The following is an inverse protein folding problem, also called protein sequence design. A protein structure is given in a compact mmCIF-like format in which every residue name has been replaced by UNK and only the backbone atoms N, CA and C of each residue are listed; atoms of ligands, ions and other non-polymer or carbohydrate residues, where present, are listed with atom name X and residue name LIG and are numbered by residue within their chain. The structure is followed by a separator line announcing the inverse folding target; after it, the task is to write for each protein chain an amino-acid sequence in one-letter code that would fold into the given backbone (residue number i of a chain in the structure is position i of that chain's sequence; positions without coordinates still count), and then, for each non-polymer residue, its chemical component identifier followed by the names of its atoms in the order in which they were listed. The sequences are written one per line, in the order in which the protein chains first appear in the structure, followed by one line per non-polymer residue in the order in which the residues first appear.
data_IF_690996575059
#
_entry.id   IF_690996575059
#
_cell.length_a   1.000
_cell.length_b   1.000
_cell.length_c   1.000
_cell.angle_alpha   90.00
_cell.angle_beta   90.00
_cell.angle_gamma   90.00
#
_symmetry.space_group_name_H-M   'P 1'
#
loop_
_entity.id
_entity.type
_entity.pdbx_description
1 polymer ?
#
# COMPACT_ATOMS: atom_id res chain seq x y z
N UNK A 1 -38.94 -14.29 8.86
CA UNK A 1 -37.19 -13.63 9.44
C UNK A 1 -36.52 -13.35 7.67
N UNK A 2 -36.11 -12.58 7.54
CA UNK A 2 -34.88 -11.89 6.49
C UNK A 2 -33.65 -12.47 7.09
N UNK A 3 -33.22 -12.72 6.18
CA UNK A 3 -31.41 -13.13 6.08
C UNK A 3 -30.76 -11.58 6.74
N UNK A 4 -29.58 -11.90 7.61
CA UNK A 4 -28.95 -10.73 8.09
C UNK A 4 -27.88 -10.15 7.04
N UNK A 5 -27.50 -8.94 6.94
CA UNK A 5 -26.63 -8.54 5.87
C UNK A 5 -24.72 -9.65 6.05
N UNK A 6 -24.78 -10.20 7.03
CA UNK A 6 -23.61 -10.67 7.20
C UNK A 6 -23.64 -12.85 7.32
N UNK A 7 -24.97 -13.07 6.87
CA UNK A 7 -25.47 -14.44 6.71
C UNK A 7 -24.26 -14.94 5.92
N UNK A 8 -24.03 -15.91 5.81
CA UNK A 8 -23.12 -16.94 5.22
C UNK A 8 -23.25 -17.57 3.77
N UNK A 9 -25.01 -17.64 3.40
CA UNK A 9 -25.19 -17.75 2.31
C UNK A 9 -24.91 -16.26 1.59
N UNK A 10 -25.72 -15.38 1.86
CA UNK A 10 -25.64 -13.93 1.12
C UNK A 10 -24.09 -13.42 0.69
N UNK A 11 -23.21 -14.26 1.73
CA UNK A 11 -21.92 -13.79 1.69
C UNK A 11 -21.44 -14.66 0.46
N UNK A 12 -21.34 -16.02 0.50
CA UNK A 12 -21.01 -16.52 -0.56
C UNK A 12 -21.37 -16.92 -2.29
N UNK A 13 -22.72 -16.11 -2.34
CA UNK A 13 -23.47 -16.04 -3.55
C UNK A 13 -22.83 -14.79 -3.84
N UNK A 14 -22.51 -13.58 -2.76
CA UNK A 14 -21.91 -12.10 -3.44
C UNK A 14 -20.38 -12.63 -3.76
N UNK A 15 -19.70 -13.59 -3.18
CA UNK A 15 -18.64 -13.81 -3.47
C UNK A 15 -18.15 -14.20 -5.18
N UNK A 16 -19.42 -15.76 -5.22
CA UNK A 16 -19.48 -15.84 -6.86
C UNK A 16 -19.80 -14.91 -7.75
N UNK A 17 -20.79 -14.11 -7.42
CA UNK A 17 -21.15 -12.80 -8.39
C UNK A 17 -19.57 -11.75 -8.53
N UNK A 18 -19.31 -11.78 -7.63
CA UNK A 18 -18.02 -10.80 -7.79
C UNK A 18 -16.69 -11.60 -8.37
N UNK A 19 -16.52 -12.96 -8.74
CA UNK A 19 -15.81 -13.51 -9.48
C UNK A 19 -16.14 -13.29 -10.54
N UNK A 20 -17.37 -13.93 -10.64
CA UNK A 20 -17.78 -14.28 -12.36
C UNK A 20 -18.15 -12.82 -13.28
N UNK A 21 -19.07 -11.97 -12.56
CA UNK A 21 -19.43 -10.65 -13.28
C UNK A 21 -18.27 -9.31 -13.15
N UNK A 22 -18.08 -9.46 -11.85
CA UNK A 22 -17.64 -7.67 -11.28
C UNK A 22 -16.34 -8.03 -11.67
N UNK A 23 -15.64 -9.01 -11.95
CA UNK A 23 -14.43 -8.87 -11.65
C UNK A 23 -13.54 -9.05 -12.85
N UNK A 24 -14.13 -9.31 -14.19
CA UNK A 24 -13.51 -9.25 -15.43
C UNK A 24 -14.17 -7.86 -15.92
N UNK A 25 -15.29 -6.93 -15.64
CA UNK A 25 -15.40 -5.63 -15.91
C UNK A 25 -14.24 -5.16 -15.26
N UNK A 26 -14.11 -4.92 -13.74
CA UNK A 26 -13.34 -4.05 -13.49
C UNK A 26 -11.70 -4.62 -13.77
N UNK A 27 -10.94 -5.61 -14.16
CA UNK A 27 -10.25 -6.10 -15.05
C UNK A 27 -9.57 -5.41 -16.11
N UNK A 28 -10.66 -5.77 -17.08
CA UNK A 28 -10.97 -4.54 -18.20
C UNK A 28 -10.67 -3.17 -18.47
N UNK A 29 -11.13 -2.95 -17.34
CA UNK A 29 -11.24 -1.22 -16.69
C UNK A 29 -9.80 -0.64 -16.46
N UNK A 30 -8.70 -1.87 -15.86
CA UNK A 30 -7.90 -1.45 -14.85
C UNK A 30 -6.69 -2.06 -16.38
N UNK A 31 -7.06 -2.73 -17.10
CA UNK A 31 -6.06 -2.82 -18.62
C UNK A 31 -6.19 -1.74 -18.95
N UNK A 32 -7.44 -0.99 -19.43
CA UNK A 32 -7.53 0.24 -20.36
C UNK A 32 -6.60 1.76 -19.33
N UNK A 33 -6.76 1.55 -18.69
CA UNK A 33 -6.45 2.77 -18.02
C UNK A 33 -4.85 2.25 -17.85
N UNK A 34 -4.17 1.33 -17.46
CA UNK A 34 -2.70 1.13 -17.27
C UNK A 34 -2.18 1.28 -19.22
N UNK A 35 -3.02 0.76 -20.29
CA UNK A 35 -2.48 1.08 -21.40
C UNK A 35 -2.74 2.85 -21.75
N UNK A 36 -3.59 3.61 -21.37
CA UNK A 36 -3.70 4.68 -21.62
C UNK A 36 -2.38 5.45 -20.69
N UNK A 37 -2.40 4.94 -19.69
CA UNK A 37 -0.84 5.65 -18.88
C UNK A 37 0.10 5.60 -19.53
N UNK A 38 0.15 4.47 -20.19
CA UNK A 38 1.60 3.84 -20.79
C UNK A 38 1.72 5.05 -22.21
N UNK A 39 0.76 5.19 -23.25
CA UNK A 39 0.35 5.89 -24.41
C UNK A 39 1.01 7.29 -23.41
N UNK A 40 0.32 8.13 -23.22
CA UNK A 40 0.99 9.11 -22.46
C UNK A 40 2.01 9.63 -21.86
N UNK A 41 2.51 8.38 -21.25
CA UNK A 41 4.38 8.15 -21.00
C UNK A 41 5.22 8.27 -21.96
N UNK A 42 4.80 7.52 -23.06
CA UNK A 42 5.08 7.68 -24.16
C UNK A 42 5.45 8.49 -24.86
N UNK A 43 4.35 9.53 -25.29
CA UNK A 43 3.70 10.90 -26.03
C UNK A 43 4.92 11.82 -25.03
N UNK A 44 4.36 11.90 -24.22
CA UNK A 44 5.76 13.12 -22.93
C UNK A 44 7.14 12.49 -23.52
N UNK A 45 7.54 11.01 -23.44
CA UNK A 45 8.99 10.97 -23.81
C UNK A 45 9.15 11.12 -25.55
N UNK A 46 8.51 11.25 -26.05
CA UNK A 46 8.82 11.73 -27.31
C UNK A 46 8.99 13.20 -27.61
N UNK A 47 7.52 14.48 -26.56
CA UNK A 47 7.70 15.68 -26.18
C UNK A 47 9.32 16.08 -25.93
N UNK A 48 9.47 15.68 -24.99
CA UNK A 48 11.11 15.55 -24.29
C UNK A 48 12.51 15.53 -25.03
N UNK A 49 12.14 14.61 -26.36
CA UNK A 49 13.24 13.61 -27.04
C UNK A 49 13.37 14.71 -28.76
N UNK A 50 11.62 15.68 -28.58
CA UNK A 50 11.60 16.43 -29.41
C UNK A 50 12.79 17.57 -29.11
N UNK A 51 12.42 18.20 -27.76
CA UNK A 51 12.80 19.14 -27.34
C UNK A 51 14.37 18.94 -26.80
N UNK A 52 14.92 18.14 -26.68
CA UNK A 52 16.23 17.59 -26.52
C UNK A 52 17.14 17.64 -28.09
N UNK A 53 16.93 17.82 -28.96
CA UNK A 53 17.52 17.72 -30.19
C UNK A 53 17.49 19.37 -30.48
N UNK A 54 17.33 20.08 -29.72
CA UNK A 54 17.81 21.49 -29.51
C UNK A 54 18.95 22.11 -28.48
N UNK A 55 18.64 21.28 -27.83
CA UNK A 55 20.04 21.86 -26.51
C UNK A 55 20.36 20.47 -25.97
N UNK A 56 21.87 20.84 -26.46
CA UNK A 56 22.81 19.41 -25.30
C UNK A 56 23.44 20.29 -24.42
N UNK A 57 22.28 19.75 -23.17
CA UNK A 57 22.77 20.15 -22.05
C UNK A 57 21.96 19.94 -20.77
N UNK A 58 22.34 19.23 -19.96
CA UNK A 58 22.00 19.11 -18.36
C UNK A 58 21.20 17.59 -18.58
N UNK A 59 21.87 16.86 -17.88
CA UNK A 59 21.33 15.72 -16.91
C UNK A 59 20.80 17.21 -15.81
N UNK A 60 20.08 16.58 -14.98
CA UNK A 60 19.12 17.17 -13.43
C UNK A 60 17.94 16.39 -13.41
N UNK A 61 17.59 15.97 -12.54
CA UNK A 61 16.81 14.93 -11.58
C UNK A 61 15.85 16.00 -11.31
N UNK A 62 15.16 16.63 -11.59
CA UNK A 62 14.08 17.55 -11.35
C UNK A 62 12.92 17.29 -10.68
N UNK A 63 12.64 16.71 -9.98
CA UNK A 63 10.87 16.53 -9.20
C UNK A 63 10.24 18.17 -9.33
N UNK A 64 9.57 18.57 -10.22
CA UNK A 64 8.84 19.36 -9.80
C UNK A 64 7.29 19.05 -10.01
N UNK A 65 6.95 19.01 -8.13
CA UNK A 65 5.59 19.50 -8.02
C UNK A 65 5.77 20.76 -8.03
N UNK A 66 4.73 21.77 -8.83
CA UNK A 66 4.35 22.62 -8.40
C UNK A 66 2.83 23.27 -9.02
N UNK A 67 1.88 23.48 -8.30
CA UNK A 67 1.30 24.72 -8.42
C UNK A 67 0.73 25.14 -6.63
N UNK A 68 1.63 25.96 -5.93
CA UNK A 68 1.61 27.35 -5.44
C UNK A 68 -0.14 27.29 -4.94
N UNK A 69 0.19 27.24 -3.76
CA UNK A 69 -0.43 27.90 -2.69
C UNK A 69 0.49 28.58 -1.44
N UNK A 70 1.06 29.87 -1.69
CA UNK A 70 2.03 30.74 -0.80
C UNK A 70 1.65 30.47 0.68
N UNK A 71 1.95 29.97 1.97
CA UNK A 71 2.03 30.76 3.28
C UNK A 71 3.06 30.63 3.60
N UNK A 72 3.80 32.11 3.84
CA UNK A 72 4.80 32.14 4.40
C UNK A 72 4.88 32.21 5.98
N UNK A 73 5.66 31.26 6.03
CA UNK A 73 5.83 31.18 8.01
C UNK A 73 7.66 30.56 8.11
N UNK A 74 8.45 31.14 8.78
CA UNK A 74 9.79 31.59 8.71
C UNK A 74 10.45 30.24 9.99
N UNK A 75 11.10 29.48 9.46
CA UNK A 75 11.41 28.32 9.62
C UNK A 75 12.07 27.88 11.33
N UNK A 76 11.14 27.65 12.25
CA UNK A 76 11.84 27.19 13.45
C UNK A 76 12.44 25.76 12.91
N UNK A 77 13.71 25.87 12.47
CA UNK A 77 14.52 24.33 12.78
C UNK A 77 14.91 23.53 13.54
N UNK A 78 13.58 22.68 14.45
CA UNK A 78 13.54 22.13 14.74
C UNK A 78 14.26 20.67 14.43
N UNK A 79 15.61 20.33 15.07
CA UNK A 79 15.93 18.84 14.26
C UNK A 79 15.67 17.60 14.60
N UNK A 80 14.93 17.24 14.40
CA UNK A 80 14.42 16.02 14.77
C UNK A 80 14.73 14.65 13.91
N UNK A 81 15.98 14.48 13.39
CA UNK A 81 16.41 13.77 12.35
C UNK A 81 16.57 12.20 13.76
N UNK A 82 16.04 12.25 15.15
CA UNK A 82 15.87 10.71 15.76
C UNK A 82 15.97 9.32 14.48
N UNK A 83 16.72 8.92 14.71
CA UNK A 83 17.51 8.01 13.46
C UNK A 83 16.18 6.73 13.44
N UNK A 84 15.89 6.39 12.92
CA UNK A 84 15.05 5.30 12.75
C UNK A 84 15.24 3.56 13.70
N UNK A 85 16.53 3.45 13.16
CA UNK A 85 17.17 2.51 13.88
C UNK A 85 17.05 2.15 16.03
N UNK A 86 16.73 3.07 16.54
CA UNK A 86 17.03 3.00 17.81
C UNK A 86 15.42 2.78 18.75
N UNK A 87 14.80 2.76 18.01
CA UNK A 87 12.90 2.09 17.98
C UNK A 87 13.41 0.64 17.71
N UNK A 88 14.24 0.20 16.78
CA UNK A 88 13.86 -1.17 16.87
C UNK A 88 15.06 -1.90 18.07
N UNK A 89 15.94 -1.18 18.32
CA UNK A 89 16.88 -1.50 19.55
C UNK A 89 16.25 -1.98 20.73
N UNK A 90 15.16 -0.84 20.90
CA UNK A 90 14.31 -1.26 22.69
C UNK A 90 13.04 -2.15 22.38
N UNK A 91 12.76 -2.53 21.47
CA UNK A 91 11.38 -3.36 20.59
C UNK A 91 11.71 -4.89 21.10
N UNK A 92 13.40 -5.18 21.11
CA UNK A 92 13.76 -6.87 20.51
C UNK A 92 13.85 -7.02 22.09
N UNK A 93 14.34 -6.44 22.93
CA UNK A 93 14.36 -6.85 24.51
C UNK A 93 13.50 -7.01 25.43
N UNK A 94 12.29 -6.04 25.17
CA UNK A 94 10.91 -6.36 25.69
C UNK A 94 10.08 -7.15 25.85
N UNK A 95 10.45 -7.97 24.92
CA UNK A 95 9.31 -8.89 24.37
C UNK A 95 9.99 -10.53 24.93
N UNK A 96 11.02 -10.43 25.00
CA UNK A 96 11.50 -11.66 25.79
C UNK A 96 11.01 -11.89 26.78
N UNK A 97 10.86 -11.53 27.96
CA UNK A 97 10.88 -11.13 29.44
C UNK A 97 9.36 -11.95 29.86
N UNK A 98 8.62 -11.76 28.66
CA UNK A 98 7.04 -11.70 29.25
C UNK A 98 6.29 -13.19 28.36
N UNK A 99 7.34 -14.31 28.64
CA UNK A 99 7.45 -15.41 27.85
C UNK A 99 6.52 -16.37 29.08
N UNK A 100 5.46 -15.88 29.65
CA UNK A 100 4.09 -16.79 30.06
C UNK A 100 4.68 -18.71 30.09
N UNK A 101 5.40 -19.13 30.44
CA UNK A 101 5.69 -20.94 30.88
C UNK A 101 4.65 -20.76 31.34
N UNK A 102 4.18 -21.24 29.97
CA UNK A 102 3.15 -22.49 30.23
C UNK A 102 3.63 -24.13 30.74
N UNK A 103 3.60 -24.15 32.21
CA UNK A 103 3.64 -25.70 32.07
C UNK A 103 2.36 -26.29 31.63
N UNK A 104 2.94 -27.41 30.50
CA UNK A 104 1.96 -28.71 29.98
C UNK A 104 0.99 -29.39 31.37
N UNK A 105 0.43 -28.46 31.85
CA UNK A 105 -0.38 -29.43 33.10
C UNK A 105 -1.46 -30.59 31.63
N UNK A 106 -1.39 -31.62 32.40
CA UNK A 106 -2.08 -32.72 32.10
C UNK A 106 -3.35 -32.91 30.79
N UNK A 107 -2.66 -33.58 29.97
CA UNK A 107 -3.92 -34.59 28.96
C UNK A 107 -4.54 -35.29 29.81
N UNK A 108 -6.13 -34.84 30.00
CA UNK A 108 -7.52 -35.72 30.75
C UNK A 108 -7.19 -36.31 29.03
N UNK A 109 -7.14 -37.64 29.31
CA UNK A 109 -7.57 -38.59 28.20
C UNK A 109 -9.15 -38.63 28.41
N UNK A 110 -9.93 -38.30 27.60
CA UNK A 110 -11.59 -38.58 27.87
C UNK A 110 -11.56 -39.82 27.48
N UNK A 111 -12.33 -40.54 28.14
CA UNK A 111 -11.95 -41.88 28.11
C UNK A 111 -13.25 -42.38 26.89
N UNK A 112 -13.24 -43.41 26.44
CA UNK A 112 -14.00 -44.13 25.48
C UNK A 112 -14.44 -45.78 25.90
N UNK A 113 -15.58 -45.93 26.35
CA UNK A 113 -15.88 -46.76 26.66
C UNK A 113 -17.64 -46.87 26.27
#
# INVERSE_FOLDING_TARGET
MAKSLRAKTKVRMRGIKRAAVFQPVVDARTQRLSEKLTQKLEEKAEENKAEDNDNEMVVEVEQTEDHSEQMDVEPKKVSSSKSKDKKKRNKKTTKIKNALVFNKGSKRTKSRR
#
